data_IF_124334496918
#
_entry.id   IF_124334496918
#
_cell.length_a   1.000
_cell.length_b   1.000
_cell.length_c   1.000
_cell.angle_alpha   90.00
_cell.angle_beta   90.00
_cell.angle_gamma   90.00
#
_symmetry.space_group_name_H-M   'P 1'
#
loop_
_entity.id
_entity.type
_entity.pdbx_description
1 polymer ?
#
# COMPACT_ATOMS: atom_id res chain seq x y z
N UNK A 1 -8.01 -13.24 1.04
CA UNK A 1 -7.76 -12.90 0.04
C UNK A 1 -6.84 -12.19 -0.70
N UNK A 2 -5.82 -12.48 -1.52
CA UNK A 2 -4.58 -12.25 -1.42
C UNK A 2 -4.63 -11.36 -2.73
N UNK A 3 -4.33 -10.08 -2.88
CA UNK A 3 -4.48 -9.40 -4.10
C UNK A 3 -3.45 -9.81 -5.02
N UNK A 4 -3.41 -9.72 -6.43
CA UNK A 4 -2.48 -10.56 -7.22
C UNK A 4 -1.50 -9.34 -7.85
N UNK A 5 -0.33 -9.45 -8.14
CA UNK A 5 0.41 -8.58 -9.17
C UNK A 5 -0.70 -8.14 -10.67
N UNK A 6 -1.51 -8.66 -10.67
CA UNK A 6 -2.27 -8.20 -11.92
C UNK A 6 -3.89 -7.54 -11.71
N UNK A 7 -3.76 -7.61 -10.30
CA UNK A 7 -4.99 -6.65 -9.44
C UNK A 7 -4.51 -5.45 -9.30
N UNK A 8 -2.63 -5.40 -9.41
CA UNK A 8 -2.07 -4.01 -8.61
C UNK A 8 -2.52 -3.35 -9.89
N UNK A 9 -2.10 -4.09 -11.20
CA UNK A 9 -2.18 -3.49 -12.12
C UNK A 9 -3.36 -2.63 -12.75
N UNK A 10 -4.67 -3.23 -12.79
CA UNK A 10 -6.04 -2.86 -12.96
C UNK A 10 -5.94 -1.80 -12.05
N UNK A 11 -5.52 -1.57 -10.37
CA UNK A 11 -6.15 -0.54 -9.71
C UNK A 11 -5.49 1.04 -10.08
N UNK A 12 -4.08 0.32 -10.88
CA UNK A 12 -3.12 1.72 -11.04
C UNK A 12 -3.38 1.83 -12.16
N UNK A 13 -4.16 1.34 -13.16
CA UNK A 13 -5.30 1.68 -14.10
C UNK A 13 -6.04 2.93 -13.55
N UNK A 14 -7.10 2.18 -12.50
CA UNK A 14 -8.32 2.63 -12.04
C UNK A 14 -7.59 4.17 -11.70
N UNK A 15 -6.39 4.14 -10.83
CA UNK A 15 -6.20 5.72 -9.84
C UNK A 15 -5.85 6.30 -11.31
N UNK A 16 -5.12 6.12 -12.43
CA UNK A 16 -4.74 6.92 -13.26
C UNK A 16 -6.12 7.53 -13.99
N UNK A 17 -7.21 7.00 -13.89
CA UNK A 17 -8.32 7.22 -14.59
C UNK A 17 -8.92 8.41 -13.77
N UNK A 18 -9.00 8.00 -12.51
CA UNK A 18 -9.05 9.03 -11.38
C UNK A 18 -8.56 10.12 -11.31
N UNK A 19 -7.06 10.12 -11.42
CA UNK A 19 -6.34 11.50 -11.34
C UNK A 19 -6.42 12.32 -12.43
N UNK A 20 -6.84 11.65 -13.85
CA UNK A 20 -7.88 12.38 -14.98
C UNK A 20 -8.89 12.74 -14.88
N UNK A 21 -10.05 12.83 -13.54
CA UNK A 21 -10.99 13.08 -13.62
C UNK A 21 -12.13 12.59 -14.34
N UNK A 22 -11.80 11.36 -15.15
CA UNK A 22 -12.78 10.77 -15.57
C UNK A 22 -13.51 9.40 -14.89
N UNK A 23 -12.79 8.88 -14.00
CA UNK A 23 -13.78 7.99 -13.03
C UNK A 23 -13.62 8.51 -11.59
N UNK A 24 -14.17 8.99 -11.23
CA UNK A 24 -15.10 9.30 -9.80
C UNK A 24 -16.62 10.29 -9.97
N UNK A 25 -17.39 9.36 -9.03
CA UNK A 25 -18.38 10.47 -8.49
C UNK A 25 -18.64 11.07 -7.01
N UNK A 26 -17.18 10.48 -6.42
CA UNK A 26 -16.73 11.40 -5.46
C UNK A 26 -15.67 11.71 -4.63
N UNK A 27 -15.22 12.41 -3.76
CA UNK A 27 -14.16 13.20 -3.94
C UNK A 27 -13.11 12.58 -4.10
N UNK A 28 -12.33 13.15 -4.89
CA UNK A 28 -11.51 12.55 -5.98
C UNK A 28 -10.09 12.38 -4.94
N UNK A 29 -9.78 12.78 -3.93
CA UNK A 29 -8.81 13.03 -2.92
C UNK A 29 -8.76 11.59 -1.81
N UNK A 30 -9.63 11.36 -1.66
CA UNK A 30 -9.97 10.20 -0.95
C UNK A 30 -10.30 8.48 -1.56
N UNK A 31 -10.46 8.59 -3.06
CA UNK A 31 -10.32 7.54 -3.68
C UNK A 31 -8.67 7.28 -4.32
N UNK A 32 -7.73 8.48 -4.31
CA UNK A 32 -6.56 8.33 -4.79
C UNK A 32 -5.75 7.57 -3.35
N UNK A 33 -6.12 8.45 -2.47
CA UNK A 33 -5.18 7.93 -0.72
C UNK A 33 -6.17 6.45 -0.30
N UNK A 34 -7.23 5.55 -0.94
CA UNK A 34 -7.38 4.53 -0.99
C UNK A 34 -6.63 3.82 -1.76
N UNK A 35 -6.86 3.90 -2.65
CA UNK A 35 -5.73 3.14 -3.96
C UNK A 35 -4.40 2.96 -3.69
N UNK A 36 -3.77 4.67 -3.19
CA UNK A 36 -2.63 4.60 -2.69
C UNK A 36 -2.16 3.47 -1.33
N UNK A 37 -3.17 3.39 -0.62
CA UNK A 37 -2.83 2.76 0.37
C UNK A 37 -3.12 1.47 0.07
N UNK A 38 -3.46 0.86 -1.03
CA UNK A 38 -3.49 -0.78 -1.68
C UNK A 38 -2.72 -1.11 -2.77
N UNK A 39 -2.12 -0.21 -3.62
CA UNK A 39 -1.41 -0.01 -4.66
C UNK A 39 0.37 -0.31 -4.11
N UNK A 40 0.43 0.73 -3.10
CA UNK A 40 1.81 0.84 -2.06
C UNK A 40 1.52 1.07 -0.76
N UNK A 41 1.43 -0.18 -0.16
CA UNK A 41 1.19 -0.51 1.27
C UNK A 41 2.63 0.45 1.71
N UNK A 42 2.34 1.05 2.76
CA UNK A 42 3.99 1.59 3.82
C UNK A 42 4.70 0.37 4.58
N UNK A 43 5.29 0.99 4.99
CA UNK A 43 6.14 0.11 6.14
C UNK A 43 5.80 1.06 7.51
N UNK A 44 5.38 0.31 8.45
CA UNK A 44 4.97 0.67 9.52
C UNK A 44 6.32 1.42 10.63
N UNK A 45 7.64 1.10 9.83
CA UNK A 45 8.79 1.35 10.76
C UNK A 45 8.97 2.52 10.11
N UNK A 46 9.35 2.43 8.75
CA UNK A 46 10.35 3.88 8.32
C UNK A 46 9.26 4.45 7.08
N UNK A 47 8.05 4.24 7.07
CA UNK A 47 6.80 4.95 6.52
C UNK A 47 7.22 5.39 4.58
N UNK A 48 8.08 4.78 4.22
CA UNK A 48 8.61 4.14 2.71
C UNK A 48 7.42 3.01 2.49
N UNK A 49 7.10 3.44 0.91
CA UNK A 49 6.60 2.11 0.51
C UNK A 49 6.76 1.05 0.24
N UNK A 50 6.07 0.08 0.80
CA UNK A 50 6.50 -1.39 0.56
C UNK A 50 6.58 -2.09 -0.96
N UNK A 51 7.60 -2.22 -1.26
CA UNK A 51 7.55 -3.10 -2.97
C UNK A 51 6.85 -4.23 -2.50
N UNK A 52 7.41 -5.31 -4.17
CA UNK A 52 7.47 -6.76 -3.58
C UNK A 52 7.81 -7.12 -2.80
N UNK A 53 7.27 -8.07 -1.66
CA UNK A 53 8.46 -8.40 -0.59
C UNK A 53 7.70 -7.92 0.57
N UNK A 54 6.76 -7.83 1.57
CA UNK A 54 6.94 -7.51 2.53
C UNK A 54 6.71 -8.44 3.83
N UNK A 55 7.13 -8.27 5.15
CA UNK A 55 6.39 -9.37 6.31
C UNK A 55 5.24 -8.28 7.27
N UNK A 56 4.26 -9.44 7.33
CA UNK A 56 3.26 -9.21 8.38
C UNK A 56 3.59 -9.18 9.76
N UNK A 57 3.83 -8.31 10.72
CA UNK A 57 3.59 -8.65 12.13
C UNK A 57 3.12 -7.91 12.94
N UNK A 58 1.92 -8.49 13.65
CA UNK A 58 1.02 -7.89 14.46
C UNK A 58 0.26 -6.87 13.71
N UNK A 59 -0.40 -7.62 12.63
CA UNK A 59 -1.29 -6.47 11.51
C UNK A 59 -0.99 -5.45 10.66
N UNK A 60 0.66 -5.17 11.03
CA UNK A 60 1.42 -3.89 10.48
C UNK A 60 2.29 -4.82 9.51
N UNK A 61 2.28 -4.11 8.09
CA UNK A 61 3.16 -4.12 7.36
C UNK A 61 4.72 -4.01 7.09
N UNK A 62 5.71 -4.42 7.18
CA UNK A 62 7.50 -3.75 7.44
C UNK A 62 7.77 -4.61 5.97
N UNK A 63 9.06 -3.39 5.68
CA UNK A 63 10.01 -4.36 4.72
C UNK A 63 10.81 -5.67 5.71
N UNK A 64 10.85 -6.60 5.58
CA UNK A 64 11.47 -7.71 5.79
C UNK A 64 12.94 -7.29 6.59
N UNK A 65 13.18 -6.55 6.31
CA UNK A 65 15.06 -5.98 6.80
C UNK A 65 14.02 -4.69 7.76
N UNK A 66 13.14 -3.97 7.64
CA UNK A 66 12.45 -3.50 8.75
C UNK A 66 11.91 -4.18 10.00
N UNK A 67 11.45 -5.51 9.92
CA UNK A 67 10.78 -5.96 10.76
C UNK A 67 12.10 -6.30 12.07
N UNK A 68 13.24 -6.81 11.27
CA UNK A 68 14.59 -7.12 12.03
C UNK A 68 14.69 -6.54 13.50
N UNK A 69 14.67 -4.77 13.01
CA UNK A 69 14.75 -3.92 14.04
C UNK A 69 13.42 -3.66 14.48
N UNK A 70 12.09 -3.60 14.39
CA UNK A 70 11.15 -4.05 15.30
C UNK A 70 11.26 -5.08 16.18
N UNK A 71 11.39 -5.94 15.34
CA UNK A 71 11.95 -7.37 16.66
C UNK A 71 13.12 -7.15 17.83
N UNK A 72 13.70 -6.18 17.22
CA UNK A 72 14.81 -5.97 18.29
C UNK A 72 14.19 -4.79 19.29
N UNK A 73 13.48 -4.17 19.20
CA UNK A 73 12.61 -3.28 20.20
C UNK A 73 12.51 -4.16 21.58
N UNK A 74 12.98 -4.02 22.91
CA UNK A 74 12.46 -4.29 23.70
C UNK A 74 10.67 -4.53 24.26
N UNK A 75 10.45 -5.71 24.16
CA UNK A 75 8.88 -5.01 24.84
C UNK A 75 8.18 -4.20 26.19
#
# INVERSE_FOLDING_TARGET
MEITSKDIEKLKFVKDSIDKGNATTIEKNECLQALDAVISPKCAMCRMPLGEGYAVVNERKFHESCVKKYSAAPK
#
